data_IF_626070627079
#
_entry.id   IF_626070627079
#
_cell.length_a   1.000
_cell.length_b   1.000
_cell.length_c   1.000
_cell.angle_alpha   90.00
_cell.angle_beta   90.00
_cell.angle_gamma   90.00
#
_symmetry.space_group_name_H-M   'P 1'
#
loop_
_entity.id
_entity.type
_entity.pdbx_description
1 polymer ?
#
# COMPACT_ATOMS: atom_id res chain seq x y z
N UNK A 1 8.51 -21.37 -38.88
CA UNK A 1 7.61 -22.22 -37.99
C UNK A 1 7.33 -22.80 -36.68
N UNK A 2 7.57 -22.32 -36.13
CA UNK A 2 7.45 -23.33 -34.65
C UNK A 2 6.47 -24.12 -34.05
N UNK A 3 6.89 -25.36 -34.18
CA UNK A 3 5.63 -26.11 -34.46
C UNK A 3 5.05 -26.51 -33.32
N UNK A 4 3.77 -25.83 -33.40
CA UNK A 4 2.18 -25.84 -32.57
C UNK A 4 2.39 -27.50 -31.30
N UNK A 5 2.84 -28.18 -32.20
CA UNK A 5 2.65 -29.75 -31.77
C UNK A 5 3.02 -30.10 -30.18
N UNK A 6 3.76 -29.10 -29.52
CA UNK A 6 4.58 -29.34 -28.42
C UNK A 6 3.14 -29.16 -27.01
N UNK A 7 2.31 -28.17 -27.58
CA UNK A 7 1.44 -27.96 -26.94
C UNK A 7 -0.06 -29.66 -26.82
N UNK A 8 0.57 -30.48 -27.51
CA UNK A 8 -0.52 -31.33 -27.76
C UNK A 8 -0.24 -32.60 -26.94
N UNK A 9 0.72 -32.60 -26.40
CA UNK A 9 1.07 -33.88 -25.47
C UNK A 9 1.09 -33.20 -24.16
N UNK A 10 0.45 -32.75 -23.50
CA UNK A 10 0.11 -32.42 -22.04
C UNK A 10 -0.52 -33.28 -21.49
N UNK A 11 -0.48 -34.12 -20.72
CA UNK A 11 -1.34 -35.16 -19.51
C UNK A 11 -2.66 -33.84 -19.20
N UNK A 12 -3.69 -35.13 -18.91
CA UNK A 12 -4.93 -34.49 -18.26
C UNK A 12 -4.87 -33.67 -16.91
N UNK A 13 -3.62 -33.84 -16.51
CA UNK A 13 -3.14 -33.20 -14.74
C UNK A 13 -2.11 -32.17 -15.25
N UNK A 14 -1.96 -32.22 -16.41
CA UNK A 14 -1.14 -30.63 -16.63
C UNK A 14 -1.88 -29.99 -17.02
N UNK A 15 -2.72 -29.97 -17.72
CA UNK A 15 -4.13 -28.98 -18.36
C UNK A 15 -4.50 -28.21 -17.03
N UNK A 16 -5.08 -29.84 -16.00
CA UNK A 16 -5.56 -28.90 -14.91
C UNK A 16 -5.28 -27.84 -14.28
N UNK A 17 -4.11 -28.60 -14.16
CA UNK A 17 -2.94 -27.54 -13.44
C UNK A 17 -2.59 -25.86 -13.33
N UNK A 18 -2.51 -25.57 -15.17
CA UNK A 18 -1.89 -24.61 -15.98
C UNK A 18 -3.71 -24.13 -16.01
N UNK A 19 -4.87 -24.59 -15.80
CA UNK A 19 -6.01 -23.86 -15.69
C UNK A 19 -5.85 -23.09 -14.38
N UNK A 20 -5.60 -24.41 -13.27
CA UNK A 20 -5.88 -23.81 -11.92
C UNK A 20 -4.55 -22.50 -11.61
N UNK A 21 -3.62 -22.90 -12.39
CA UNK A 21 -2.36 -21.43 -12.30
C UNK A 21 -2.71 -20.10 -13.15
N UNK A 22 -3.59 -20.39 -13.93
CA UNK A 22 -4.61 -19.42 -15.04
C UNK A 22 -5.47 -18.47 -13.92
N UNK A 23 -6.43 -19.53 -13.54
CA UNK A 23 -7.56 -18.92 -12.36
C UNK A 23 -6.41 -18.22 -11.21
N UNK A 24 -5.81 -18.81 -10.60
CA UNK A 24 -5.59 -17.88 -9.59
C UNK A 24 -4.30 -16.36 -10.15
N UNK A 25 -3.72 -16.50 -11.10
CA UNK A 25 -3.56 -15.54 -11.97
C UNK A 25 -3.91 -14.49 -12.27
N UNK A 26 -5.40 -14.74 -12.75
CA UNK A 26 -6.81 -13.84 -13.04
C UNK A 26 -7.33 -13.02 -11.71
N UNK A 27 -7.33 -14.06 -10.91
CA UNK A 27 -7.93 -13.53 -9.19
C UNK A 27 -6.70 -12.65 -8.42
N UNK A 28 -5.45 -12.84 -8.81
CA UNK A 28 -4.16 -11.70 -8.58
C UNK A 28 -4.39 -10.56 -9.08
N UNK A 29 -4.76 -10.83 -10.21
CA UNK A 29 -5.10 -9.41 -11.20
C UNK A 29 -6.30 -8.72 -11.05
N UNK A 30 -7.55 -9.57 -10.23
CA UNK A 30 -8.19 -8.86 -10.00
C UNK A 30 -7.86 -8.31 -8.21
N UNK A 31 -7.29 -8.68 -7.96
CA UNK A 31 -7.40 -7.96 -6.35
C UNK A 31 -5.98 -6.72 -6.47
N UNK A 32 -5.68 -7.03 -7.26
CA UNK A 32 -4.75 -5.86 -7.70
C UNK A 32 -5.40 -4.38 -8.54
N UNK A 33 -6.10 -4.92 -9.22
CA UNK A 33 -6.99 -3.96 -9.76
C UNK A 33 -8.38 -3.16 -9.01
N UNK A 34 -8.57 -4.02 -8.29
CA UNK A 34 -9.50 -3.50 -6.68
C UNK A 34 -8.60 -2.67 -5.95
N UNK A 35 -7.29 -3.32 -5.64
CA UNK A 35 -6.57 -2.25 -4.18
C UNK A 35 -5.81 -1.15 -5.66
N UNK A 36 -5.97 -0.99 -6.56
CA UNK A 36 -5.35 0.14 -7.34
C UNK A 36 -6.55 1.09 -7.02
N UNK A 37 -7.78 0.59 -7.46
CA UNK A 37 -8.86 1.38 -7.47
C UNK A 37 -9.09 1.98 -6.12
N UNK A 38 -9.32 1.07 -4.88
CA UNK A 38 -9.04 1.77 -3.77
C UNK A 38 -8.53 2.88 -3.35
N UNK A 39 -6.79 2.67 -3.53
CA UNK A 39 -5.81 4.01 -3.48
C UNK A 39 -6.62 5.01 -3.83
N UNK A 40 -6.87 4.63 -5.85
CA UNK A 40 -7.29 6.25 -6.29
C UNK A 40 -7.98 6.90 -5.75
N UNK A 41 -9.15 6.32 -5.52
CA UNK A 41 -10.54 7.00 -4.81
C UNK A 41 -9.55 7.51 -3.09
N UNK A 42 -9.00 7.05 -2.61
CA UNK A 42 -8.39 7.61 -1.37
C UNK A 42 -7.86 8.67 -1.98
N UNK A 43 -6.69 9.11 -2.33
CA UNK A 43 -6.18 10.18 -3.49
C UNK A 43 -7.02 11.10 -3.85
N UNK A 44 -8.22 10.98 -4.31
CA UNK A 44 -9.23 11.18 -4.85
C UNK A 44 -9.86 12.31 -3.55
N UNK A 45 -9.95 11.72 -2.75
CA UNK A 45 -10.61 12.19 -1.48
C UNK A 45 -9.82 12.75 -0.76
N UNK A 46 -8.58 12.69 -0.63
CA UNK A 46 -7.64 13.60 -0.03
C UNK A 46 -6.61 14.90 -0.61
N UNK A 47 -7.06 14.71 -2.17
CA UNK A 47 -7.27 15.82 -2.57
C UNK A 47 -8.21 17.03 -2.45
N UNK A 48 -9.64 16.60 -2.27
CA UNK A 48 -10.68 17.72 -1.68
C UNK A 48 -10.35 17.95 -0.51
N UNK A 49 -9.75 17.15 0.22
CA UNK A 49 -9.35 17.67 1.64
C UNK A 49 -8.49 18.91 1.92
N UNK A 50 -7.51 18.90 1.29
CA UNK A 50 -6.48 19.99 0.77
C UNK A 50 -7.09 20.72 0.01
N UNK A 51 -7.81 20.59 -1.20
CA UNK A 51 -8.57 22.05 -1.69
C UNK A 51 -9.43 22.53 -0.83
N UNK A 52 -10.62 22.10 -0.08
CA UNK A 52 -10.89 22.68 1.08
C UNK A 52 -10.46 23.19 2.15
N UNK A 53 -9.65 22.83 2.78
CA UNK A 53 -8.06 23.72 4.07
C UNK A 53 -7.80 24.54 3.46
N UNK A 54 -7.14 24.48 1.70
CA UNK A 54 -6.30 25.74 1.56
C UNK A 54 -7.16 26.75 0.91
N UNK A 55 -8.39 26.36 0.22
CA UNK A 55 -9.56 27.46 0.03
C UNK A 55 -10.02 28.02 0.89
N UNK A 56 -10.25 27.93 2.24
CA UNK A 56 -10.68 28.21 3.73
C UNK A 56 -9.69 29.31 4.22
N UNK A 57 -8.38 28.76 4.43
CA UNK A 57 -7.02 29.62 4.81
C UNK A 57 -6.85 30.83 3.99
N UNK A 58 -7.01 30.30 2.48
CA UNK A 58 -6.95 32.00 1.43
C UNK A 58 -8.31 33.25 1.40
N UNK A 59 -9.34 32.54 1.46
CA UNK A 59 -10.87 32.80 1.58
C UNK A 59 -10.76 33.87 2.58
N UNK A 60 -10.56 33.41 4.03
CA UNK A 60 -10.64 34.02 5.27
C UNK A 60 -9.53 35.40 5.16
N UNK A 61 -8.83 35.21 4.86
CA UNK A 61 -7.61 36.11 4.19
C UNK A 61 -6.73 36.18 5.88
N UNK A 62 -6.54 35.25 6.02
CA UNK A 62 -5.90 35.07 7.52
C UNK A 62 -4.47 34.67 6.93
N UNK A 63 -4.33 34.01 5.91
CA UNK A 63 -3.06 33.65 5.86
C UNK A 63 -2.70 34.81 4.39
N UNK A 64 -1.75 35.23 4.21
CA UNK A 64 -1.17 36.33 2.75
C UNK A 64 0.34 35.65 2.40
N UNK A 65 0.80 34.79 3.15
CA UNK A 65 2.12 34.40 2.40
C UNK A 65 2.39 32.72 2.50
N UNK A 66 2.49 32.25 1.44
CA UNK A 66 3.39 31.24 0.83
C UNK A 66 3.45 30.09 2.04
N UNK A 67 4.33 30.43 3.09
CA UNK A 67 5.50 29.52 4.12
C UNK A 67 4.66 29.59 5.19
N UNK A 68 3.16 30.76 5.48
CA UNK A 68 2.20 30.64 6.38
C UNK A 68 1.38 29.58 6.12
N UNK A 69 0.76 29.55 4.93
CA UNK A 69 0.26 28.18 4.03
C UNK A 69 0.28 26.81 4.21
N UNK A 70 2.15 26.89 4.00
CA UNK A 70 2.72 25.45 4.10
C UNK A 70 2.61 25.11 5.28
N UNK A 71 2.99 26.16 6.35
CA UNK A 71 3.15 25.65 7.85
C UNK A 71 2.19 25.31 8.57
N UNK A 72 1.06 26.03 8.19
CA UNK A 72 -0.43 25.70 8.99
C UNK A 72 -1.21 24.46 8.09
N UNK A 73 -0.93 24.44 6.99
CA UNK A 73 -1.58 23.21 6.17
C UNK A 73 -0.28 21.56 6.59
N UNK A 74 0.96 21.99 6.81
CA UNK A 74 1.49 20.72 7.88
C UNK A 74 1.05 20.56 9.41
N UNK A 75 0.95 21.60 9.86
CA UNK A 75 -0.21 21.32 10.94
C UNK A 75 -1.31 20.56 11.27
N UNK A 76 -1.57 21.19 10.52
CA UNK A 76 -3.13 20.41 9.81
C UNK A 76 -2.93 18.78 9.50
N UNK A 77 -2.14 18.65 8.97
CA UNK A 77 -1.97 17.52 8.55
C UNK A 77 -1.38 16.07 9.34
N UNK A 78 -0.32 16.89 10.01
CA UNK A 78 0.01 16.43 11.18
C UNK A 78 -0.99 15.58 12.25
N UNK A 79 -1.66 16.70 12.78
CA UNK A 79 -2.92 16.29 13.46
C UNK A 79 -3.86 14.94 13.13
N UNK A 80 -4.00 15.52 11.61
CA UNK A 80 -4.64 14.39 11.05
C UNK A 80 -4.23 13.17 11.16
N UNK A 81 -2.72 12.78 10.77
CA UNK A 81 -1.98 11.76 10.72
C UNK A 81 -1.89 11.27 12.12
N UNK A 82 -1.54 11.50 13.63
CA UNK A 82 -1.74 10.92 14.62
C UNK A 82 -3.12 10.88 14.93
N UNK A 83 -4.36 11.42 14.60
CA UNK A 83 -5.62 10.65 14.86
C UNK A 83 -5.86 9.70 14.15
N UNK A 84 -5.29 8.86 12.55
CA UNK A 84 -5.19 8.63 11.56
C UNK A 84 -4.35 6.93 12.10
N UNK A 85 -3.21 7.46 12.41
CA UNK A 85 -2.05 6.61 13.45
C UNK A 85 -2.26 5.31 14.42
N UNK A 86 -3.56 6.63 15.63
CA UNK A 86 -3.88 5.54 16.87
C UNK A 86 -4.15 4.92 17.13
N UNK A 87 -5.55 3.99 16.23
CA UNK A 87 -6.21 2.56 15.80
C UNK A 87 -4.83 1.51 15.46
N UNK A 88 -4.03 1.91 14.61
CA UNK A 88 -3.42 0.83 13.83
C UNK A 88 -1.74 0.33 14.74
N UNK A 89 -1.77 1.96 15.44
CA UNK A 89 -0.42 1.40 16.71
C UNK A 89 -1.04 0.86 18.04
N UNK A 90 -2.18 0.88 17.88
CA UNK A 90 -2.69 0.26 19.35
C UNK A 90 -2.81 -1.34 18.36
N UNK A 91 -3.50 -1.75 17.46
CA UNK A 91 -3.51 -3.01 16.99
C UNK A 91 -1.78 -3.41 17.19
N UNK A 92 -0.92 -3.17 16.41
CA UNK A 92 0.46 -3.39 16.90
C UNK A 92 0.66 -3.74 18.40
N UNK A 93 0.60 -2.68 18.97
CA UNK A 93 0.83 -3.19 20.33
C UNK A 93 0.42 -4.02 21.01
N UNK A 94 -1.14 -4.38 20.53
CA UNK A 94 -1.59 -5.73 21.24
C UNK A 94 -1.28 -6.87 21.01
N UNK A 95 -0.97 -6.74 19.23
CA UNK A 95 -0.08 -8.01 18.70
C UNK A 95 1.35 -8.17 19.67
N UNK A 96 1.60 -6.96 19.41
CA UNK A 96 3.22 -7.58 20.50
C UNK A 96 3.16 -7.94 21.95
N UNK A 97 2.18 -7.42 22.24
CA UNK A 97 1.41 -8.02 23.98
C UNK A 97 1.00 -9.74 23.99
N UNK A 98 0.36 -10.02 23.03
CA UNK A 98 -0.30 -11.56 22.84
C UNK A 98 1.29 -12.20 22.24
N UNK A 99 2.20 -11.60 21.88
CA UNK A 99 3.40 -12.97 21.60
C UNK A 99 4.26 -12.63 23.11
N UNK A 100 4.36 -11.54 23.84
CA UNK A 100 5.24 -11.16 25.10
C UNK A 100 4.70 -11.92 26.31
N UNK A 101 3.62 -12.53 25.77
CA UNK A 101 2.44 -13.33 27.01
C UNK A 101 3.07 -15.14 26.96
N UNK A 102 2.62 -14.97 25.48
CA UNK A 102 3.31 -16.66 24.67
C UNK A 102 4.91 -16.84 25.06
N UNK A 103 4.98 -15.97 24.69
CA UNK A 103 7.00 -16.24 25.45
C UNK A 103 7.49 -16.18 26.63
N UNK A 104 6.76 -15.70 27.28
CA UNK A 104 6.81 -16.07 28.78
C UNK A 104 6.38 -16.87 29.17
N UNK A 105 5.19 -17.39 29.26
CA UNK A 105 4.33 -18.66 29.04
C UNK A 105 5.40 -19.75 29.27
N UNK A 106 5.81 -19.68 27.64
CA UNK A 106 6.36 -21.45 27.37
C UNK A 106 7.94 -21.23 27.15
N UNK A 107 8.68 -19.61 28.14
CA UNK A 107 10.24 -19.56 28.33
C UNK A 107 11.06 -19.59 27.18
N UNK A 108 10.06 -18.86 25.76
CA UNK A 108 10.45 -19.21 24.80
C UNK A 108 10.86 -17.96 23.69
N UNK A 109 11.91 -17.14 24.25
CA UNK A 109 11.86 -15.65 23.33
C UNK A 109 12.39 -15.89 21.78
N UNK A 110 13.04 -16.97 21.35
CA UNK A 110 13.28 -17.10 19.87
C UNK A 110 12.34 -17.46 19.09
N UNK A 111 10.48 -17.23 19.60
CA UNK A 111 9.90 -18.07 18.98
C UNK A 111 9.69 -17.21 18.04
N UNK A 112 9.59 -17.49 16.13
CA UNK A 112 9.28 -17.03 15.64
C UNK A 112 7.80 -17.08 14.89
N UNK A 113 6.83 -16.13 15.06
CA UNK A 113 5.26 -16.19 15.06
C UNK A 113 5.04 -16.51 13.35
N UNK A 114 5.63 -16.44 12.19
CA UNK A 114 5.25 -17.00 10.56
C UNK A 114 6.07 -17.65 10.75
N UNK A 115 6.75 -18.62 11.53
CA UNK A 115 7.07 -19.96 11.59
C UNK A 115 5.72 -20.91 10.53
N UNK A 116 6.52 -21.87 9.93
CA UNK A 116 5.49 -22.75 9.13
C UNK A 116 5.18 -24.05 9.57
N UNK A 117 6.04 -24.45 10.99
CA UNK A 117 5.12 -25.73 11.72
C UNK A 117 4.27 -25.38 12.69
N UNK A 118 5.13 -24.28 13.52
CA UNK A 118 4.37 -23.86 14.93
C UNK A 118 3.84 -22.57 15.11
N UNK A 119 3.78 -22.00 13.79
CA UNK A 119 3.72 -20.51 13.75
C UNK A 119 2.23 -20.01 12.97
N UNK A 120 2.08 -19.13 11.96
CA UNK A 120 0.72 -18.51 11.67
C UNK A 120 0.69 -19.28 10.00
N UNK A 121 2.09 -19.57 9.86
CA UNK A 121 2.24 -20.61 8.21
C UNK A 121 1.76 -21.46 8.39
N UNK A 122 1.38 -22.21 9.29
CA UNK A 122 0.78 -23.72 9.53
C UNK A 122 -0.57 -24.04 9.14
N UNK A 123 -0.93 -22.25 8.70
CA UNK A 123 -2.63 -22.26 8.07
C UNK A 123 -2.48 -22.26 6.34
N UNK A 124 -1.38 -22.24 5.88
CA UNK A 124 -1.07 -22.29 4.42
C UNK A 124 -0.66 -23.36 3.94
N UNK A 125 -0.52 -23.91 2.70
CA UNK A 125 -0.17 -24.80 2.00
C UNK A 125 1.83 -23.92 1.97
N UNK A 126 2.36 -24.97 2.06
CA UNK A 126 3.60 -24.69 1.70
C UNK A 126 4.30 -26.03 1.02
N UNK A 127 5.15 -25.46 -0.06
CA UNK A 127 5.15 -26.52 -1.35
C UNK A 127 7.74 -26.35 -1.53
N UNK A 128 7.63 -27.74 -1.31
CA UNK A 128 8.79 -27.66 -1.57
C UNK A 128 9.51 -28.04 -2.60
N UNK A 129 10.56 -27.79 -3.35
CA UNK A 129 10.92 -28.53 -4.36
C UNK A 129 11.31 -30.16 -3.65
N UNK A 130 10.95 -31.20 -4.72
CA UNK A 130 10.94 -32.55 -4.20
C UNK A 130 12.35 -33.10 -4.66
N UNK A 131 13.11 -33.67 -4.27
CA UNK A 131 14.45 -34.37 -4.94
C UNK A 131 13.99 -34.84 -5.87
N UNK A 132 14.91 -35.71 -6.46
CA UNK A 132 15.15 -36.67 -7.17
C UNK A 132 14.19 -36.71 -8.52
N UNK A 133 14.86 -36.25 -10.03
CA UNK A 133 14.29 -36.33 -11.00
C UNK A 133 14.05 -37.87 -11.51
N UNK A 134 12.80 -38.25 -11.59
CA UNK A 134 12.41 -39.47 -11.68
C UNK A 134 11.39 -39.12 -13.56
N UNK A 135 11.94 -38.25 -13.99
CA UNK A 135 10.71 -37.82 -14.98
C UNK A 135 11.70 -37.78 -16.54
N UNK A 136 10.72 -38.36 -17.79
CA UNK A 136 11.69 -37.78 -18.75
C UNK A 136 12.17 -36.58 -19.06
N UNK A 137 13.39 -36.48 -19.54
CA UNK A 137 14.02 -35.45 -19.82
C UNK A 137 13.55 -34.22 -20.50
N UNK A 138 12.60 -34.79 -21.34
CA UNK A 138 11.88 -34.13 -22.60
C UNK A 138 10.67 -33.40 -22.01
N UNK A 139 10.51 -33.08 -20.53
CA UNK A 139 9.38 -32.46 -20.37
C UNK A 139 9.99 -30.55 -20.08
N UNK A 140 8.90 -29.77 -21.03
CA UNK A 140 9.40 -28.16 -20.62
C UNK A 140 9.17 -27.78 -19.10
N UNK A 141 8.24 -28.58 -18.59
CA UNK A 141 7.88 -27.93 -17.15
C UNK A 141 7.38 -29.27 -16.39
N UNK A 142 8.73 -28.76 -15.50
CA UNK A 142 8.72 -30.00 -14.33
C UNK A 142 7.71 -29.99 -12.82
N UNK A 143 6.89 -30.02 -13.54
CA UNK A 143 5.78 -30.01 -12.05
C UNK A 143 5.97 -31.20 -10.62
N UNK A 144 6.11 -32.19 -11.34
CA UNK A 144 6.76 -33.58 -10.13
C UNK A 144 7.58 -33.04 -9.26
N UNK A 145 8.73 -32.17 -9.92
CA UNK A 145 9.25 -31.89 -8.63
C UNK A 145 8.42 -30.37 -7.45
N UNK A 146 7.09 -30.56 -7.18
CA UNK A 146 6.98 -29.59 -6.36
C UNK A 146 6.19 -30.07 -5.67
N UNK A 147 6.51 -30.67 -4.41
CA UNK A 147 6.10 -31.48 -3.49
C UNK A 147 5.09 -30.16 -2.18
N UNK A 148 4.10 -31.07 -1.69
CA UNK A 148 3.58 -30.54 -0.88
C UNK A 148 4.12 -30.79 0.22
N UNK A 149 4.70 -29.72 1.34
CA UNK A 149 5.40 -29.89 2.21
C UNK A 149 4.67 -29.60 3.35
N UNK A 150 3.66 -28.97 3.90
CA UNK A 150 3.01 -28.97 4.65
C UNK A 150 1.09 -28.88 4.21
N UNK A 151 0.52 -29.51 4.35
CA UNK A 151 -1.26 -28.83 4.93
C UNK A 151 -1.73 -28.04 5.96
N UNK A 152 -2.70 -26.78 5.13
CA UNK A 152 -3.27 -26.15 6.28
C UNK A 152 -3.76 -27.04 7.25
N UNK A 153 -3.12 -26.38 8.58
CA UNK A 153 -4.14 -27.31 10.05
C UNK A 153 -3.64 -26.42 10.98
N UNK A 154 -4.65 -26.44 12.04
CA UNK A 154 -4.38 -25.61 13.40
C UNK A 154 -3.62 -26.11 14.39
N UNK A 155 -2.63 -25.40 14.77
CA UNK A 155 -1.70 -26.14 16.15
C UNK A 155 -2.34 -25.31 17.33
N UNK A 156 -2.32 -26.07 18.11
CA UNK A 156 -2.19 -25.02 19.71
C UNK A 156 -1.92 -24.59 20.38
N UNK A 157 -0.47 -24.83 19.82
CA UNK A 157 0.60 -24.19 20.38
C UNK A 157 0.61 -23.01 19.52
N UNK A 158 0.76 -22.86 18.27
CA UNK A 158 0.39 -21.09 17.62
C UNK A 158 -0.66 -20.57 17.78
N UNK A 159 -1.22 -20.85 18.91
CA UNK A 159 -2.82 -19.84 19.02
C UNK A 159 -2.27 -18.44 19.00
N UNK A 160 -1.05 -18.30 19.72
CA UNK A 160 -0.82 -16.42 20.26
C UNK A 160 -0.45 -15.91 18.37
N UNK A 161 0.19 -16.73 17.32
CA UNK A 161 0.84 -17.16 15.73
C UNK A 161 -0.82 -15.95 15.61
N UNK A 162 -1.68 -16.83 15.63
CA UNK A 162 -3.00 -16.88 14.83
C UNK A 162 -3.79 -15.15 15.14
N UNK A 163 -3.48 -14.92 16.08
CA UNK A 163 -4.08 -13.87 16.82
C UNK A 163 -2.66 -12.87 16.46
N UNK A 164 -1.94 -12.66 16.70
CA UNK A 164 -0.29 -11.58 16.56
C UNK A 164 -0.46 -11.07 14.87
N UNK A 165 -0.24 -11.92 14.31
CA UNK A 165 0.00 -11.92 12.96
C UNK A 165 -1.16 -11.19 12.11
N UNK A 166 -2.11 -11.43 12.28
CA UNK A 166 -3.62 -10.80 11.60
C UNK A 166 -3.68 -9.37 12.41
N UNK A 167 -3.27 -9.40 13.76
CA UNK A 167 -3.28 -7.57 14.12
C UNK A 167 -1.95 -6.62 13.67
N UNK A 168 -0.68 -7.28 13.50
CA UNK A 168 0.20 -7.42 12.69
C UNK A 168 -0.04 -6.67 11.26
N UNK A 169 -0.48 -7.59 10.81
CA UNK A 169 -0.79 -7.01 8.93
C UNK A 169 -1.70 -6.10 8.72
N UNK A 170 -3.18 -6.43 9.52
CA UNK A 170 -3.90 -5.09 9.64
C UNK A 170 -3.46 -3.97 10.44
N UNK A 171 -2.81 -3.63 11.46
CA UNK A 171 -2.57 -2.64 11.85
C UNK A 171 -1.09 -1.95 10.74
N UNK A 172 -0.35 -2.92 10.58
CA UNK A 172 1.21 -2.46 9.44
C UNK A 172 0.61 -1.86 7.83
N UNK A 173 -0.44 -2.64 7.64
CA UNK A 173 -0.86 -1.85 6.39
C UNK A 173 -1.84 -1.09 6.19
N UNK A 174 -2.80 -0.46 7.63
CA UNK A 174 -3.66 0.98 8.04
C UNK A 174 -2.38 1.59 8.08
N UNK A 175 -1.49 1.40 9.07
CA UNK A 175 -0.42 2.65 9.21
C UNK A 175 0.24 2.84 8.00
N UNK A 176 0.61 1.90 7.57
CA UNK A 176 1.62 2.59 5.93
C UNK A 176 0.88 3.37 4.83
N UNK A 177 -1.15 2.81 4.78
CA UNK A 177 -1.81 4.19 4.59
C UNK A 177 -2.43 5.22 4.76
N UNK A 178 -2.00 5.25 6.14
CA UNK A 178 -2.02 6.39 7.27
C UNK A 178 -0.56 7.51 6.83
N UNK A 179 0.54 6.85 6.71
CA UNK A 179 1.66 7.46 6.40
C UNK A 179 1.66 7.79 4.49
N UNK A 180 1.47 7.00 3.99
CA UNK A 180 1.18 7.35 2.82
C UNK A 180 0.50 8.27 1.91
N UNK A 181 -0.65 8.41 2.75
CA UNK A 181 -1.45 9.65 2.90
C UNK A 181 -1.31 11.13 3.53
N UNK A 182 -0.23 10.94 4.55
CA UNK A 182 0.29 12.14 5.13
C UNK A 182 1.43 12.76 3.89
N UNK A 183 1.94 12.01 3.30
CA UNK A 183 3.08 12.27 2.00
C UNK A 183 2.13 12.34 1.49
N UNK A 184 1.22 12.29 0.59
CA UNK A 184 0.82 12.49 -0.27
C UNK A 184 -0.29 14.24 -0.04
N UNK A 185 -0.91 14.46 0.81
CA UNK A 185 -1.30 15.46 1.56
C UNK A 185 -0.60 16.29 1.32
N UNK A 186 1.19 16.45 2.09
CA UNK A 186 1.77 17.29 1.94
C UNK A 186 2.92 17.66 0.92
N UNK A 187 2.62 16.62 -0.34
CA UNK A 187 3.05 16.64 -1.76
C UNK A 187 1.71 17.93 -2.63
N UNK A 188 0.63 17.72 -2.42
CA UNK A 188 -0.40 18.37 -3.15
C UNK A 188 -0.72 19.74 -2.44
N UNK A 189 -0.24 19.89 -0.79
CA UNK A 189 -0.63 21.35 -0.54
C UNK A 189 0.77 21.85 -0.69
N UNK A 190 2.04 21.83 -0.79
CA UNK A 190 2.93 21.89 -1.66
C UNK A 190 2.89 22.59 -3.02
N UNK A 191 2.24 21.99 -3.96
CA UNK A 191 2.04 22.12 -5.09
C UNK A 191 0.77 22.86 -5.47
N UNK A 192 -0.27 22.92 -4.72
CA UNK A 192 -1.59 24.02 -4.69
C UNK A 192 -1.18 25.57 -3.70
N UNK A 193 -0.12 25.36 -2.81
CA UNK A 193 0.39 26.87 -2.33
C UNK A 193 1.18 27.37 -3.74
N UNK A 194 2.13 26.41 -4.39
CA UNK A 194 2.76 27.47 -5.39
C UNK A 194 1.63 27.82 -6.71
N UNK A 195 1.01 27.28 -7.10
CA UNK A 195 0.10 27.48 -8.21
C UNK A 195 -1.05 28.95 -7.63
N UNK A 196 -1.47 28.96 -6.69
CA UNK A 196 -2.36 29.69 -6.07
C UNK A 196 -1.59 31.25 -5.98
N UNK A 197 -0.16 31.33 -5.52
CA UNK A 197 0.91 32.48 -4.96
C UNK A 197 1.70 33.09 -6.21
N UNK A 198 2.08 32.16 -7.32
CA UNK A 198 2.41 32.41 -8.42
C UNK A 198 1.68 32.84 -9.36
N UNK A 199 0.00 32.28 -9.41
CA UNK A 199 -0.45 32.79 -10.19
C UNK A 199 -1.28 34.71 -9.77
N UNK A 200 -1.35 34.77 -8.67
CA UNK A 200 -1.59 35.84 -8.30
C UNK A 200 -0.32 37.02 -8.45
N UNK A 201 0.65 36.50 -8.34
CA UNK A 201 2.52 37.28 -9.12
C UNK A 201 2.04 37.31 -10.21
N UNK A 202 1.63 36.61 -11.34
CA UNK A 202 1.56 36.57 -12.45
C UNK A 202 0.37 37.94 -12.84
N UNK A 203 -0.29 37.57 -12.21
CA UNK A 203 -1.61 38.64 -12.52
C UNK A 203 -1.46 40.50 -12.01
N UNK A 204 -0.79 40.16 -11.23
CA UNK A 204 0.04 41.14 -10.31
C UNK A 204 0.99 41.95 -11.24
N UNK A 205 1.96 41.55 -12.01
CA UNK A 205 3.08 41.76 -12.87
C UNK A 205 2.15 42.12 -14.12
N UNK A 206 1.06 41.71 -14.62
CA UNK A 206 0.08 41.54 -15.90
C UNK A 206 -0.41 43.18 -15.69
N UNK A 207 -1.05 43.44 -14.57
CA UNK A 207 -1.48 44.63 -14.35
C UNK A 207 -0.92 45.94 -14.37
N UNK A 208 0.28 45.59 -13.56
CA UNK A 208 1.23 46.71 -13.50
C UNK A 208 1.87 47.10 -15.06
N UNK A 209 2.18 46.15 -16.04
CA UNK A 209 2.69 46.31 -16.91
C UNK A 209 1.99 46.83 -18.00
N UNK A 210 0.36 46.82 -17.94
CA UNK A 210 -0.75 47.14 -18.39
C UNK A 210 -1.08 48.64 -18.00
N UNK A 211 -0.88 48.99 -16.87
CA UNK A 211 -0.77 50.49 -16.32
C UNK A 211 0.37 51.27 -16.64
N UNK A 212 1.49 51.05 -16.63
CA UNK A 212 2.67 51.37 -17.47
C UNK A 212 2.51 51.74 -19.16
N UNK A 213 1.74 50.83 -19.78
CA UNK A 213 1.36 50.91 -21.22
C UNK A 213 0.62 51.89 -21.57
N UNK A 214 -0.55 51.89 -20.63
CA UNK A 214 -1.70 53.10 -20.91
C UNK A 214 -1.17 54.76 -20.07
N UNK A 215 -0.30 54.28 -19.30
CA UNK A 215 0.50 55.58 -18.94
C UNK A 215 1.33 56.06 -20.22
N UNK A 216 2.21 55.33 -20.81
CA UNK A 216 2.65 56.05 -21.79
C UNK A 216 2.06 56.35 -22.95
N UNK A 217 1.02 55.85 -23.66
CA UNK A 217 0.17 55.71 -24.69
C UNK A 217 -0.84 57.49 -24.14
N UNK A 218 -1.03 57.60 -23.06
CA UNK A 218 -1.54 58.74 -22.58
C UNK A 218 -0.10 60.12 -22.48
N UNK A 219 0.37 59.81 -23.03
CA UNK A 219 1.88 60.77 -22.98
C UNK A 219 2.49 61.08 -24.03
N UNK A 220 2.05 60.54 -25.45
CA UNK A 220 2.50 60.42 -26.63
C UNK A 220 1.18 61.12 -27.04
#
# INVERSE_FOLDING_TARGET
MINLTILISLTENDKRLIFALLLVFILILVIIGVLGYLLFRLMKWQSKKIDTLVHDAVVTKVITNRKQLIKYGRKKNYALFFKQSYIPIILIILGLIVLLIRCSINNDFNYNPFNTYDGFGTIFYTWKLGGEFTGDEYSFIRFNTLVVDNYPHFVSEAWASYVSVPLFLVGGVWYLLAASSLLSRTVLLEKRSREIFEKSLEGYNQNEADKINQQQQQNT
#
